data_IF_258457646103
#
_entry.id   IF_258457646103
#
_cell.length_a   1.000
_cell.length_b   1.000
_cell.length_c   1.000
_cell.angle_alpha   90.00
_cell.angle_beta   90.00
_cell.angle_gamma   90.00
#
_symmetry.space_group_name_H-M   'P 1'
#
loop_
_entity.id
_entity.type
_entity.pdbx_description
1 polymer ?
#
# COMPACT_ATOMS: atom_id res chain seq x y z
N UNK A 1 -14.05 30.32 -39.82
CA UNK A 1 -13.91 29.26 -38.83
C UNK A 1 -15.43 29.40 -39.07
N UNK A 2 -16.50 28.23 -39.18
CA UNK A 2 -17.99 28.39 -39.40
C UNK A 2 -18.41 28.31 -37.48
N UNK A 3 -19.49 28.85 -37.56
CA UNK A 3 -20.02 29.21 -36.08
C UNK A 3 -20.26 27.65 -35.39
N UNK A 4 -20.61 26.49 -36.05
CA UNK A 4 -20.34 25.37 -35.88
C UNK A 4 -19.01 24.61 -35.49
N UNK A 5 -17.86 25.12 -36.33
CA UNK A 5 -16.63 24.81 -35.92
C UNK A 5 -16.23 25.48 -34.04
N UNK A 6 -16.77 26.78 -33.88
CA UNK A 6 -16.77 27.58 -32.40
C UNK A 6 -17.25 26.69 -31.21
N UNK A 7 -18.65 26.03 -31.45
CA UNK A 7 -19.39 25.09 -30.83
C UNK A 7 -19.17 24.17 -30.38
N UNK A 8 -18.81 23.60 -31.86
CA UNK A 8 -17.79 22.18 -31.52
C UNK A 8 -16.26 22.24 -30.16
N UNK A 9 -15.48 22.89 -31.09
CA UNK A 9 -14.55 23.32 -29.97
C UNK A 9 -14.91 23.77 -28.38
N UNK A 10 -15.70 24.26 -28.34
CA UNK A 10 -16.39 24.72 -27.32
C UNK A 10 -16.74 23.54 -26.18
N UNK A 11 -17.63 22.33 -27.22
CA UNK A 11 -18.13 21.48 -26.78
C UNK A 11 -16.36 19.88 -26.04
N UNK A 12 -15.45 20.39 -27.00
CA UNK A 12 -14.36 19.79 -26.71
C UNK A 12 -13.81 19.62 -25.84
N UNK A 13 -13.70 21.16 -25.52
CA UNK A 13 -12.89 22.16 -24.54
C UNK A 13 -13.91 21.50 -23.08
N UNK A 14 -15.07 21.40 -23.02
CA UNK A 14 -15.55 20.96 -22.04
C UNK A 14 -15.84 19.75 -21.70
N UNK A 15 -16.20 19.10 -22.04
CA UNK A 15 -16.58 17.35 -22.45
C UNK A 15 -15.52 16.86 -23.06
N UNK A 16 -14.55 16.89 -23.16
CA UNK A 16 -13.17 15.67 -23.90
C UNK A 16 -14.08 15.49 -25.36
N UNK A 17 -13.25 15.14 -26.35
CA UNK A 17 -13.43 14.62 -27.19
C UNK A 17 -12.07 13.25 -27.27
N UNK A 18 -12.91 11.76 -27.19
CA UNK A 18 -11.84 11.10 -27.53
C UNK A 18 -11.32 11.28 -29.12
N UNK A 19 -9.84 11.26 -28.56
CA UNK A 19 -8.99 11.79 -29.72
C UNK A 19 -7.85 10.94 -29.74
N UNK A 20 -7.98 9.69 -29.82
CA UNK A 20 -6.84 8.19 -29.78
C UNK A 20 -5.47 8.51 -30.40
N UNK A 21 -5.30 9.65 -31.15
CA UNK A 21 -4.07 10.45 -31.65
C UNK A 21 -3.08 11.29 -30.40
N UNK A 22 -4.20 11.76 -29.67
CA UNK A 22 -3.66 12.59 -28.75
C UNK A 22 -3.47 12.13 -27.40
N UNK A 23 -2.43 12.73 -26.59
CA UNK A 23 -1.69 11.74 -25.34
C UNK A 23 -2.50 13.08 -24.48
N UNK A 24 -3.50 12.59 -23.10
CA UNK A 24 -3.75 13.04 -21.93
C UNK A 24 -2.73 12.59 -21.16
N UNK A 25 -2.28 13.60 -19.63
CA UNK A 25 -1.64 13.08 -18.82
C UNK A 25 -2.66 13.45 -17.56
N UNK A 26 -3.15 12.09 -16.99
CA UNK A 26 -3.94 11.95 -15.68
C UNK A 26 -2.99 11.58 -14.37
N UNK A 27 -3.78 12.36 -13.22
CA UNK A 27 -3.32 12.00 -11.81
C UNK A 27 -3.67 10.39 -11.78
N UNK A 28 -2.54 9.68 -11.63
CA UNK A 28 -3.17 7.98 -11.03
C UNK A 28 -2.30 7.39 -10.00
N UNK A 29 -2.44 6.22 -9.69
CA UNK A 29 -1.57 5.62 -8.36
C UNK A 29 -1.57 4.17 -8.63
N UNK A 30 -0.47 3.62 -8.45
CA UNK A 30 -0.59 1.67 -8.65
C UNK A 30 -0.45 1.89 -7.03
N UNK A 31 -1.23 0.27 -6.71
CA UNK A 31 -0.57 -0.35 -5.22
C UNK A 31 -0.62 -1.24 -5.38
N UNK A 32 -0.13 -1.69 -4.10
CA UNK A 32 -0.35 -3.44 -4.05
C UNK A 32 -0.37 -4.05 -2.97
N UNK A 33 -1.00 -4.36 -2.10
CA UNK A 33 -1.24 -4.43 -0.77
C UNK A 33 -0.53 -6.11 -0.74
N UNK A 34 0.13 -6.57 0.77
CA UNK A 34 0.81 -8.02 0.31
C UNK A 34 0.96 -8.53 1.60
N UNK A 35 0.06 -9.79 2.33
CA UNK A 35 0.16 -10.39 3.32
C UNK A 35 1.25 -10.54 4.03
N UNK A 36 1.20 -10.34 4.55
CA UNK A 36 3.02 -10.59 5.92
C UNK A 36 2.81 -11.24 6.70
N UNK A 37 3.35 -12.63 5.81
CA UNK A 37 3.88 -13.81 6.40
C UNK A 37 3.74 -14.00 8.01
N UNK A 38 3.54 -14.82 8.80
CA UNK A 38 3.16 -14.63 10.39
C UNK A 38 4.62 -14.66 11.20
N UNK A 39 5.55 -15.44 10.15
CA UNK A 39 7.12 -16.03 10.89
C UNK A 39 7.51 -15.20 9.82
N UNK A 40 8.43 -14.25 9.65
CA UNK A 40 9.91 -14.10 9.96
C UNK A 40 10.15 -14.27 7.51
N UNK A 41 10.20 -13.65 7.07
CA UNK A 41 10.39 -13.42 5.60
C UNK A 41 11.55 -12.53 5.33
N UNK A 42 12.41 -13.32 4.70
CA UNK A 42 13.42 -12.44 3.80
C UNK A 42 13.10 -11.38 3.05
N UNK A 43 12.42 -11.82 2.39
CA UNK A 43 11.69 -10.70 0.89
C UNK A 43 10.39 -10.70 1.47
N UNK A 44 10.04 -9.59 0.66
CA UNK A 44 8.57 -9.74 0.19
C UNK A 44 8.31 -8.71 -1.05
N UNK A 45 7.70 -9.55 -2.02
CA UNK A 45 7.25 -9.02 -3.60
C UNK A 45 6.01 -8.78 -3.79
N UNK A 46 6.42 -7.54 -4.53
CA UNK A 46 4.85 -6.49 -4.96
C UNK A 46 4.53 -6.52 -6.10
N UNK A 47 3.56 -6.04 -6.37
CA UNK A 47 2.80 -5.98 -8.19
C UNK A 47 3.06 -7.21 -9.10
N UNK A 48 3.41 -8.61 -7.92
CA UNK A 48 3.09 -10.20 -8.99
C UNK A 48 1.52 -10.68 -9.09
N UNK A 49 0.84 -9.73 -8.31
CA UNK A 49 -0.63 -10.50 -8.64
C UNK A 49 -1.58 -9.98 -8.63
N UNK A 50 -2.24 -9.70 -9.82
CA UNK A 50 -2.89 -8.96 -10.45
C UNK A 50 -4.11 -9.03 -9.26
N UNK A 51 -5.13 -8.29 -9.70
CA UNK A 51 -6.72 -8.72 -9.25
C UNK A 51 -6.89 -9.49 -9.76
N UNK A 52 -8.02 -10.39 -8.86
CA UNK A 52 -8.59 -11.49 -8.87
C UNK A 52 -7.74 -13.62 -8.84
N UNK A 53 -5.47 -12.56 -8.72
CA UNK A 53 -4.94 -13.77 -8.51
C UNK A 53 -5.09 -14.04 -6.90
N UNK A 54 -4.75 -15.39 -7.03
CA UNK A 54 -4.67 -15.92 -5.36
C UNK A 54 -3.20 -15.53 -4.57
N UNK A 55 -3.81 -14.88 -3.33
CA UNK A 55 -2.30 -14.01 -2.54
C UNK A 55 -1.64 -15.71 -2.21
N UNK A 56 -0.54 -15.31 -2.50
CA UNK A 56 0.50 -17.01 -1.86
C UNK A 56 0.64 -17.04 -0.43
N UNK A 57 0.11 -15.58 0.35
CA UNK A 57 0.46 -15.89 1.96
C UNK A 57 -1.02 -16.03 2.57
N UNK A 58 -2.27 -15.79 2.31
CA UNK A 58 -3.74 -15.53 2.53
C UNK A 58 -4.72 -17.02 1.59
N UNK A 59 -3.82 -17.57 0.76
CA UNK A 59 -4.76 -18.13 0.00
C UNK A 59 -5.88 -17.49 -0.93
N UNK A 60 -6.23 -16.22 -0.63
CA UNK A 60 -7.53 -16.03 -1.42
C UNK A 60 -7.38 -14.71 -2.38
N UNK A 61 -8.12 -14.68 -3.02
CA UNK A 61 -8.15 -14.34 -4.03
C UNK A 61 -7.88 -12.60 -4.02
N UNK A 62 -6.84 -11.44 -4.39
CA UNK A 62 -6.48 -10.00 -4.39
C UNK A 62 -8.19 -9.71 -4.99
N UNK A 63 -8.49 -8.51 -3.85
CA UNK A 63 -9.78 -7.84 -4.37
C UNK A 63 -8.83 -6.17 -4.61
N UNK A 64 -9.99 -5.45 -5.12
CA UNK A 64 -9.68 -4.41 -5.30
C UNK A 64 -8.96 -3.63 -4.50
N UNK A 65 -9.63 -3.65 -3.04
CA UNK A 65 -8.83 -2.96 -2.06
C UNK A 65 -7.45 -3.58 -1.70
N UNK A 66 -6.71 -4.53 -2.30
CA UNK A 66 -5.64 -4.83 -2.32
C UNK A 66 -4.34 -4.67 -3.52
N UNK A 67 -5.21 -4.60 -4.44
CA UNK A 67 -4.29 -4.40 -5.83
C UNK A 67 -5.28 -3.35 -7.04
N UNK A 68 -4.71 -2.63 -7.68
CA UNK A 68 -5.63 -1.90 -9.16
C UNK A 68 -4.77 -2.47 -10.40
N UNK A 69 -4.00 -3.28 -9.85
CA UNK A 69 -2.76 -4.14 -10.60
C UNK A 69 -3.74 -5.32 -11.85
N UNK A 70 -3.78 -4.86 -13.49
CA UNK A 70 -4.54 -6.14 -13.91
C UNK A 70 -4.16 -6.83 -14.63
N UNK A 71 -2.43 -6.92 -14.89
CA UNK A 71 -1.25 -7.37 -15.22
C UNK A 71 -0.21 -7.93 -14.34
N UNK A 72 0.47 -9.15 -14.15
CA UNK A 72 1.02 -9.72 -13.24
C UNK A 72 2.53 -8.60 -13.75
N UNK A 73 3.07 -8.54 -12.84
CA UNK A 73 4.38 -7.59 -13.10
C UNK A 73 4.71 -6.75 -13.77
N UNK A 74 3.69 -5.58 -14.42
CA UNK A 74 3.45 -4.68 -15.44
C UNK A 74 2.59 -3.81 -15.10
N UNK A 75 3.01 -1.97 -15.20
CA UNK A 75 1.73 -1.04 -15.45
C UNK A 75 1.05 -1.40 -16.57
N UNK A 76 -0.19 -0.95 -17.13
CA UNK A 76 -1.07 -0.73 -18.28
C UNK A 76 -1.18 0.57 -18.44
N UNK A 77 -0.25 1.65 -18.35
CA UNK A 77 0.20 2.56 -19.41
C UNK A 77 1.60 3.22 -18.77
N UNK A 78 2.05 3.83 -19.88
CA UNK A 78 3.19 4.77 -19.44
C UNK A 78 2.89 5.79 -18.13
N UNK A 79 3.84 5.61 -17.04
CA UNK A 79 3.68 6.03 -16.08
C UNK A 79 4.84 6.85 -15.02
N UNK A 80 4.62 7.79 -15.03
CA UNK A 80 5.56 8.78 -14.13
C UNK A 80 5.45 8.84 -12.89
N UNK A 81 6.47 8.30 -12.27
CA UNK A 81 6.52 7.96 -10.31
C UNK A 81 6.79 9.67 -10.23
N UNK A 82 6.16 10.33 -9.41
CA UNK A 82 6.16 11.24 -8.45
C UNK A 82 6.82 11.21 -6.85
N UNK A 83 6.02 10.20 -6.01
CA UNK A 83 6.20 9.81 -5.57
C UNK A 83 6.31 8.22 -4.86
N UNK A 84 7.07 7.63 -3.58
CA UNK A 84 6.74 6.49 -3.24
C UNK A 84 5.97 6.57 -1.77
N UNK A 85 5.03 5.90 -1.27
CA UNK A 85 4.54 5.23 -0.27
C UNK A 85 4.38 4.18 0.02
N UNK A 86 4.09 3.97 1.53
CA UNK A 86 4.08 2.83 2.24
C UNK A 86 3.61 2.58 3.17
N UNK A 87 2.74 1.79 3.50
CA UNK A 87 1.55 1.38 4.46
C UNK A 87 1.72 -0.01 5.43
N UNK A 88 1.76 0.04 6.43
CA UNK A 88 1.58 -1.12 7.13
C UNK A 88 0.07 -0.93 7.62
N UNK A 89 -1.05 -2.02 7.06
CA UNK A 89 -1.92 -2.17 6.91
C UNK A 89 -2.55 -3.32 8.28
N UNK A 90 -3.16 -3.11 9.01
CA UNK A 90 -3.77 -3.82 10.21
C UNK A 90 -5.14 -4.19 9.61
N UNK A 91 -5.61 -5.53 9.50
CA UNK A 91 -6.92 -6.41 8.52
C UNK A 91 -7.84 -5.66 9.75
N UNK A 92 -9.25 -5.41 9.41
CA UNK A 92 -10.37 -5.24 10.40
C UNK A 92 -10.36 -6.84 11.17
N UNK A 93 -11.42 -6.82 11.73
CA UNK A 93 -11.69 -7.92 12.90
C UNK A 93 -12.55 -9.24 11.39
N UNK A 94 -13.33 -8.56 10.51
CA UNK A 94 -13.99 -9.78 9.61
C UNK A 94 -13.31 -10.05 8.58
N UNK A 95 -12.13 -9.92 8.74
CA UNK A 95 -10.63 -10.49 8.17
C UNK A 95 -9.67 -10.82 8.94
N UNK A 96 -10.01 -10.62 10.42
CA UNK A 96 -8.81 -11.59 11.39
C UNK A 96 -9.35 -12.98 10.92
N UNK A 97 -8.73 -14.10 11.90
CA UNK A 97 -9.05 -15.39 12.30
C UNK A 97 -10.23 -15.04 13.50
N UNK A 98 -11.39 -16.43 13.66
CA UNK A 98 -12.06 -15.85 14.55
C UNK A 98 -11.65 -15.90 15.65
N UNK A 99 -10.75 -16.33 16.55
CA UNK A 99 -10.35 -16.63 17.45
C UNK A 99 -9.87 -15.26 17.98
N UNK A 100 -9.07 -14.39 16.83
CA UNK A 100 -9.19 -13.06 17.35
C UNK A 100 -9.98 -12.13 17.53
N UNK A 101 -10.45 -11.92 18.94
CA UNK A 101 -12.02 -11.19 19.24
C UNK A 101 -11.77 -9.21 18.77
N UNK A 102 -13.11 -9.49 18.98
CA UNK A 102 -13.79 -7.76 18.68
C UNK A 102 -13.46 -7.33 20.23
N UNK A 103 -12.59 -6.89 20.28
CA UNK A 103 -12.83 -5.78 21.42
C UNK A 103 -11.22 -5.06 21.02
N UNK A 104 -11.36 -3.78 20.83
CA UNK A 104 -10.38 -2.51 21.20
C UNK A 104 -8.93 -2.47 22.26
N UNK A 105 -9.01 -3.66 22.97
CA UNK A 105 -8.51 -4.11 24.06
C UNK A 105 -7.18 -4.79 23.76
N UNK A 106 -7.34 -5.92 22.52
CA UNK A 106 -6.38 -7.03 22.34
C UNK A 106 -5.56 -6.55 21.10
N UNK A 107 -5.33 -5.96 20.39
CA UNK A 107 -4.53 -5.24 19.65
C UNK A 107 -3.79 -3.78 19.84
N UNK A 108 -5.07 -2.92 21.13
CA UNK A 108 -4.87 -1.70 20.92
C UNK A 108 -4.93 -0.86 22.38
N UNK A 109 -5.32 -2.01 23.38
CA UNK A 109 -5.63 -1.23 24.26
C UNK A 109 -5.55 -2.74 25.70
N UNK A 110 -4.33 -2.78 26.38
CA UNK A 110 -3.95 -3.53 27.29
C UNK A 110 -3.82 -4.56 27.74
N UNK A 111 -4.18 -5.57 26.89
CA UNK A 111 -4.46 -6.99 27.33
C UNK A 111 -2.68 -7.36 27.62
N UNK A 112 -2.53 -8.21 28.43
CA UNK A 112 -1.31 -8.68 28.92
C UNK A 112 -0.11 -9.01 27.78
N UNK A 113 -0.72 -9.43 26.73
CA UNK A 113 0.06 -10.35 25.02
C UNK A 113 0.50 -9.16 23.93
N UNK A 114 -0.37 -7.76 24.10
CA UNK A 114 -0.45 -7.11 22.98
C UNK A 114 -0.51 -5.72 23.25
N UNK A 115 -0.46 -5.08 24.95
CA UNK A 115 0.29 -3.62 24.82
C UNK A 115 0.75 -3.02 23.97
N UNK A 116 0.96 -1.75 23.94
CA UNK A 116 2.05 -0.94 24.12
C UNK A 116 2.71 -1.25 25.03
N UNK A 117 4.33 -0.91 24.78
CA UNK A 117 5.41 -1.37 26.17
C UNK A 117 5.16 -2.90 26.82
N UNK A 118 4.58 -4.00 26.27
CA UNK A 118 4.71 -4.83 26.62
C UNK A 118 6.27 -5.38 25.43
N UNK A 119 6.79 -6.42 25.90
CA UNK A 119 7.99 -7.36 25.52
C UNK A 119 7.10 -8.41 24.48
N UNK A 120 7.16 -8.47 23.34
CA UNK A 120 6.81 -9.22 22.56
C UNK A 120 4.99 -8.71 22.03
N UNK A 121 4.84 -7.55 22.52
CA UNK A 121 3.39 -7.24 21.88
C UNK A 121 3.57 -6.43 20.49
N UNK A 122 2.59 -7.16 20.03
CA UNK A 122 2.01 -6.75 18.77
C UNK A 122 2.37 -5.37 18.23
N UNK A 123 2.38 -4.14 18.41
CA UNK A 123 2.55 -3.08 18.42
C UNK A 123 4.48 -2.91 18.26
N UNK A 124 4.88 -3.27 19.52
CA UNK A 124 6.34 -3.57 19.65
C UNK A 124 6.76 -4.30 18.18
N UNK A 125 6.14 -5.40 17.80
CA UNK A 125 6.47 -5.94 16.29
C UNK A 125 6.65 -5.31 15.31
N UNK A 126 5.46 -4.33 14.99
CA UNK A 126 5.13 -3.44 14.22
C UNK A 126 5.69 -2.30 14.10
N UNK A 127 6.83 -1.60 15.31
CA UNK A 127 7.43 -0.75 15.36
C UNK A 127 8.52 -0.94 15.08
N UNK A 128 8.87 -2.38 15.21
CA UNK A 128 10.61 -2.98 15.06
C UNK A 128 10.34 -3.41 13.50
N UNK A 129 9.20 -3.70 12.84
CA UNK A 129 8.88 -3.84 11.57
C UNK A 129 9.09 -2.63 10.89
N UNK A 130 8.67 -1.43 10.97
CA UNK A 130 8.71 -0.60 10.63
C UNK A 130 10.47 0.05 10.69
N UNK A 131 11.34 0.13 11.16
CA UNK A 131 12.81 0.50 11.30
C UNK A 131 13.24 -0.84 10.62
N UNK A 132 13.06 -1.80 9.80
CA UNK A 132 13.43 -2.44 8.99
C UNK A 132 13.17 -2.72 7.46
N UNK A 133 14.15 -3.63 6.66
CA UNK A 133 14.05 -3.67 5.26
C UNK A 133 14.32 -2.42 4.40
N UNK A 134 14.88 -2.97 3.16
CA UNK A 134 15.02 -1.79 2.04
C UNK A 134 14.35 -2.17 0.62
N UNK A 135 13.46 -1.62 0.54
CA UNK A 135 12.88 -1.16 -0.53
C UNK A 135 13.72 -0.91 -1.78
N UNK A 136 13.85 -2.09 -2.83
CA UNK A 136 14.09 -2.07 -3.75
C UNK A 136 13.65 -2.39 -5.35
N UNK A 137 13.74 -1.09 -5.64
CA UNK A 137 12.48 -0.80 -6.72
C UNK A 137 13.32 -0.85 -8.24
N UNK A 138 13.06 -2.06 -9.07
CA UNK A 138 13.88 -2.07 -10.12
C UNK A 138 12.41 -2.51 -11.65
N UNK A 139 13.09 -1.57 -12.58
CA UNK A 139 12.33 -2.04 -13.83
C UNK A 139 12.92 -2.12 -14.92
N UNK A 140 12.68 -3.34 -15.77
CA UNK A 140 13.46 -3.73 -16.26
C UNK A 140 14.70 -4.78 -15.87
N UNK A 141 15.77 -4.26 -15.99
CA UNK A 141 17.23 -4.47 -15.94
C UNK A 141 18.04 -3.63 -14.99
N UNK A 142 17.01 -1.98 -14.73
CA UNK A 142 18.17 -0.62 -13.67
C UNK A 142 17.45 -0.93 -12.62
N UNK A 143 17.64 -1.43 -11.13
CA UNK A 143 17.67 -0.30 -10.24
C UNK A 143 17.40 1.07 -9.97
N UNK A 144 16.06 1.51 -9.49
CA UNK A 144 15.96 2.90 -9.81
C UNK A 144 15.83 3.49 -8.43
N UNK A 145 15.27 2.55 -7.58
CA UNK A 145 15.39 2.71 -6.02
C UNK A 145 15.69 2.14 -4.60
N UNK A 146 16.74 2.19 -4.03
CA UNK A 146 16.92 1.63 -2.90
C UNK A 146 16.67 2.20 -1.88
N UNK A 147 15.74 2.17 -0.94
CA UNK A 147 15.24 3.15 0.48
C UNK A 147 15.00 1.83 1.43
N UNK A 148 16.40 2.08 2.05
CA UNK A 148 16.25 1.91 3.76
C UNK A 148 15.17 2.05 4.49
N UNK A 149 14.72 1.32 5.32
CA UNK A 149 12.98 1.69 6.42
C UNK A 149 12.16 2.35 5.62
N UNK A 150 11.54 1.37 4.92
CA UNK A 150 10.54 2.58 3.57
C UNK A 150 9.71 2.69 4.65
N UNK A 151 9.16 1.81 5.34
CA UNK A 151 7.93 2.41 6.45
C UNK A 151 8.23 3.70 7.20
N UNK A 152 9.19 3.85 7.59
CA UNK A 152 9.76 5.23 8.06
C UNK A 152 10.10 6.27 7.09
N UNK A 153 10.56 6.12 6.00
CA UNK A 153 11.32 7.44 5.11
C UNK A 153 10.26 7.92 3.77
N UNK A 154 9.48 6.27 3.78
CA UNK A 154 7.77 6.94 2.37
C UNK A 154 6.63 6.11 3.59
N UNK A 155 6.18 7.33 4.56
CA UNK A 155 4.89 6.70 5.03
C UNK A 155 3.74 7.39 4.11
N UNK A 156 3.01 7.51 3.74
CA UNK A 156 1.61 7.93 3.56
C UNK A 156 1.22 9.20 3.70
N UNK A 157 2.45 9.95 4.31
CA UNK A 157 1.58 11.09 5.02
C UNK A 157 0.30 11.15 5.43
N UNK A 158 -0.44 12.01 6.29
CA UNK A 158 -1.61 11.95 7.42
C UNK A 158 -2.57 10.84 6.58
N UNK A 159 -3.12 9.73 7.59
CA UNK A 159 -4.18 8.99 7.32
C UNK A 159 -4.51 8.06 8.35
N UNK A 160 -5.31 8.00 9.63
CA UNK A 160 -5.73 7.39 10.84
C UNK A 160 -4.49 7.37 11.76
N UNK A 161 -3.93 8.14 12.51
CA UNK A 161 -3.69 7.81 13.75
C UNK A 161 -4.26 6.66 14.30
N UNK A 162 -3.65 5.29 14.94
CA UNK A 162 -4.60 4.71 16.07
C UNK A 162 -5.21 5.17 17.59
N UNK A 163 -4.88 6.67 17.44
CA UNK A 163 -4.59 7.29 18.76
C UNK A 163 -5.74 8.09 18.82
N UNK A 164 -7.24 7.57 18.48
CA UNK A 164 -8.37 7.97 19.55
C UNK A 164 -9.55 7.12 18.54
N UNK A 165 -9.88 6.35 18.91
CA UNK A 165 -11.44 5.78 19.12
C UNK A 165 -11.65 5.59 20.51
N UNK A 166 -11.33 6.21 21.46
CA UNK A 166 -11.56 6.73 22.85
C UNK A 166 -13.40 7.54 22.98
N UNK A 167 -13.94 7.47 21.60
CA UNK A 167 -15.04 8.43 22.18
C UNK A 167 -16.28 7.67 20.86
N UNK A 168 -16.90 6.53 21.59
CA UNK A 168 -18.28 6.22 21.50
C UNK A 168 -18.90 4.97 22.07
N UNK A 169 -19.66 4.30 23.11
CA UNK A 169 -19.86 3.45 23.39
C UNK A 169 -20.63 2.62 22.57
N UNK A 170 -20.77 0.75 22.92
CA UNK A 170 -21.20 -0.02 22.38
C UNK A 170 -21.45 -0.69 21.19
N UNK A 171 -21.03 -1.97 21.58
CA UNK A 171 -21.39 -3.02 20.68
C UNK A 171 -21.52 -3.21 18.96
N UNK A 172 -21.03 -4.45 19.05
CA UNK A 172 -21.20 -4.39 17.27
C UNK A 172 -19.74 -4.27 16.17
N UNK A 173 -18.96 -5.35 15.42
CA UNK A 173 -18.26 -5.70 14.26
C UNK A 173 -17.84 -4.43 14.11
N UNK A 174 -16.42 -4.07 14.51
CA UNK A 174 -15.45 -3.22 13.91
C UNK A 174 -15.19 -3.62 12.53
N UNK A 175 -15.85 -3.26 11.50
CA UNK A 175 -15.34 -3.58 9.70
C UNK A 175 -14.19 -2.52 9.51
N UNK A 176 -14.02 -1.63 10.56
CA UNK A 176 -12.82 -0.34 10.16
C UNK A 176 -11.63 -1.23 9.88
N UNK A 177 -10.83 -0.97 8.93
CA UNK A 177 -9.43 -1.05 8.76
C UNK A 177 -9.09 0.05 9.95
N UNK A 178 -7.36 -0.46 9.74
CA UNK A 178 -6.79 0.20 10.83
C UNK A 178 -5.56 0.56 10.45
N UNK A 179 -5.33 1.83 10.06
CA UNK A 179 -3.49 2.19 9.22
C UNK A 179 -2.76 2.54 10.66
N UNK A 180 -1.47 1.43 10.46
CA UNK A 180 -0.38 1.79 11.79
C UNK A 180 0.11 3.50 11.47
N UNK A 181 -0.11 4.01 12.39
CA UNK A 181 1.05 5.50 12.29
C UNK A 181 2.28 5.13 12.22
N UNK A 182 2.62 5.40 10.93
CA UNK A 182 3.98 5.47 10.47
C UNK A 182 5.40 6.45 11.02
N UNK A 183 4.32 7.42 10.35
CA UNK A 183 5.29 9.23 10.49
C UNK A 183 3.84 9.69 11.20
N UNK A 184 4.48 10.76 12.52
CA UNK A 184 3.64 11.87 12.40
C UNK A 184 4.26 13.24 11.35
N UNK A 185 5.30 13.18 11.13
CA UNK A 185 5.29 14.72 10.33
C UNK A 185 4.84 14.33 8.56
N UNK A 186 3.94 15.40 8.16
CA UNK A 186 3.14 15.49 7.11
C UNK A 186 4.58 15.86 5.58
N UNK A 187 6.17 15.95 6.21
CA UNK A 187 6.62 16.14 5.87
C UNK A 187 7.56 14.94 4.81
N UNK A 188 7.29 13.43 5.75
CA UNK A 188 8.08 12.46 5.62
C UNK A 188 7.34 11.87 3.97
N UNK A 189 7.26 12.72 3.01
CA UNK A 189 6.53 11.61 2.14
C UNK A 189 7.76 12.07 1.42
N UNK A 190 7.84 10.54 0.69
CA UNK A 190 8.89 10.36 -0.12
C UNK A 190 9.24 11.05 -1.50
N UNK A 191 9.11 12.08 -2.29
CA UNK A 191 9.21 12.80 -3.37
C UNK A 191 10.51 11.77 -4.00
N UNK A 192 9.66 11.42 -5.22
CA UNK A 192 11.18 10.60 -6.37
C UNK A 192 11.80 12.46 -6.94
N UNK A 193 12.48 12.77 -6.85
CA UNK A 193 13.49 14.02 -8.01
C UNK A 193 14.67 13.17 -8.49
N UNK A 194 15.10 13.33 -9.29
CA UNK A 194 13.94 13.56 -10.76
C UNK A 194 12.69 12.69 -10.70
N UNK A 195 11.55 13.02 -11.20
CA UNK A 195 10.39 12.09 -11.58
C UNK A 195 11.07 10.82 -12.78
N UNK A 196 10.68 9.73 -12.82
CA UNK A 196 10.96 8.24 -13.32
C UNK A 196 10.22 7.86 -14.28
N UNK A 197 9.98 7.82 -15.02
CA UNK A 197 9.43 7.62 -16.66
C UNK A 197 9.49 5.82 -16.20
N UNK A 198 8.58 5.23 -16.23
CA UNK A 198 7.99 3.63 -16.75
C UNK A 198 7.49 3.20 -17.98
N UNK A 199 7.75 2.43 -18.85
CA UNK A 199 7.16 2.40 -20.15
C UNK A 199 6.41 1.18 -19.61
N UNK A 200 5.05 1.30 -20.53
CA UNK A 200 4.04 0.55 -20.95
C UNK A 200 4.95 -0.96 -20.56
N UNK A 201 4.53 -2.12 -20.20
CA UNK A 201 4.92 -3.26 -20.78
C UNK A 201 6.30 -3.23 -20.39
N UNK A 202 7.06 -2.60 -19.05
CA UNK A 202 7.90 -2.84 -18.26
C UNK A 202 7.85 -3.77 -17.36
N UNK A 203 9.20 -5.01 -17.28
CA UNK A 203 8.90 -5.59 -15.97
C UNK A 203 9.13 -4.86 -14.68
N UNK A 204 8.01 -5.16 -13.70
CA UNK A 204 8.21 -4.53 -12.67
C UNK A 204 9.14 -5.42 -11.65
N UNK A 205 10.19 -5.45 -10.63
CA UNK A 205 10.49 -5.92 -9.92
C UNK A 205 10.79 -5.08 -8.10
N UNK A 206 9.59 -5.04 -7.59
CA UNK A 206 9.35 -4.18 -6.36
C UNK A 206 9.96 -5.22 -5.12
N UNK A 207 10.45 -5.05 -4.40
CA UNK A 207 10.84 -5.99 -3.28
C UNK A 207 11.17 -5.49 -2.06
N UNK A 208 10.85 -5.37 -0.98
CA UNK A 208 11.31 -5.36 0.58
C UNK A 208 11.85 -6.63 0.96
N UNK A 209 13.61 -6.04 1.07
CA UNK A 209 14.02 -7.14 1.03
C UNK A 209 14.62 -6.83 3.32
N UNK A 210 14.48 -7.86 3.96
CA UNK A 210 14.94 -7.83 5.12
C UNK A 210 16.82 -8.27 5.29
N UNK A 211 17.14 -7.79 5.46
CA UNK A 211 18.71 -8.28 5.32
C UNK A 211 19.47 -8.42 6.00
N UNK A 212 19.28 -8.29 7.30
CA UNK A 212 19.94 -8.81 9.37
C UNK A 212 19.27 -9.90 9.68
N UNK A 213 18.20 -10.85 9.49
CA UNK A 213 17.28 -11.99 9.65
C UNK A 213 16.12 -11.37 8.78
N UNK A 214 15.35 -12.74 9.34
CA UNK A 214 14.20 -12.63 8.77
C UNK A 214 13.02 -12.11 9.71
N UNK A 215 12.47 -11.14 9.20
CA UNK A 215 11.63 -9.84 9.24
C UNK A 215 10.98 -10.27 10.78
N UNK A 216 10.82 -9.37 11.39
CA UNK A 216 9.75 -8.83 12.57
C UNK A 216 8.73 -9.89 12.93
N UNK A 217 8.53 -11.13 13.66
CA UNK A 217 7.40 -12.17 13.31
C UNK A 217 6.60 -11.39 14.47
N UNK A 218 5.40 -11.31 13.67
CA UNK A 218 4.00 -10.95 14.10
C UNK A 218 3.59 -11.79 15.19
N UNK A 219 3.14 -11.05 16.68
CA UNK A 219 3.41 -12.47 17.82
C UNK A 219 1.57 -12.64 17.82
N UNK A 220 1.15 -13.86 18.33
CA UNK A 220 0.21 -14.19 18.54
C UNK A 220 -0.87 -13.50 19.54
N UNK A 221 -2.23 -13.71 19.38
CA UNK A 221 -2.94 -13.02 20.24
C UNK A 221 -4.12 -14.19 20.44
N UNK A 222 -4.36 -15.04 21.51
CA UNK A 222 -4.85 -15.75 22.15
C UNK A 222 -4.50 -17.17 21.15
N UNK A 223 -3.69 -17.16 20.84
CA UNK A 223 -2.86 -18.74 20.06
C UNK A 223 -3.01 -18.23 18.42
N UNK A 224 -3.65 -17.62 18.25
CA UNK A 224 -3.81 -16.89 16.99
C UNK A 224 -3.38 -16.05 16.32
N UNK A 225 -2.93 -15.80 14.92
CA UNK A 225 -2.13 -14.97 14.30
C UNK A 225 -2.26 -14.04 14.12
N UNK A 226 -1.99 -12.99 14.15
CA UNK A 226 -2.72 -11.42 13.77
C UNK A 226 -1.96 -11.25 12.44
N UNK A 227 -2.69 -10.99 11.40
CA UNK A 227 -2.89 -10.69 10.18
C UNK A 227 -2.81 -9.01 9.73
N UNK A 228 -1.25 -8.72 8.99
CA UNK A 228 -1.15 -7.74 8.44
C UNK A 228 -0.44 -7.58 7.19
N UNK A 229 -0.93 -6.52 6.64
CA UNK A 229 -1.05 -6.44 5.19
C UNK A 229 0.19 -5.26 4.69
N UNK A 230 1.08 -5.67 3.96
CA UNK A 230 2.05 -4.17 3.68
C UNK A 230 1.56 -3.84 2.49
N UNK A 231 1.46 -2.24 2.37
CA UNK A 231 1.06 -1.73 1.02
C UNK A 231 2.34 -0.78 0.74
N UNK A 232 2.51 -1.08 -0.76
CA UNK A 232 3.30 0.07 -1.52
C UNK A 232 2.49 0.75 -2.81
N UNK A 233 2.48 2.32 -2.57
CA UNK A 233 1.77 3.56 -3.81
C UNK A 233 3.09 3.82 -4.02
N UNK A 234 3.06 3.66 -5.48
CA UNK A 234 3.12 4.28 -6.28
C UNK A 234 2.37 5.84 -6.80
N UNK A 235 1.99 6.90 -6.42
CA UNK A 235 2.05 7.90 -7.21
C UNK A 235 2.53 8.75 -8.23
N UNK A 236 1.60 9.21 -9.05
CA UNK A 236 2.31 9.98 -10.34
C UNK A 236 0.99 10.87 -11.52
N UNK A 237 1.85 10.17 -12.69
CA UNK A 237 0.75 10.82 -13.98
C UNK A 237 1.14 9.60 -14.93
N UNK A 238 -0.38 8.96 -15.43
CA UNK A 238 -0.15 7.98 -16.28
C UNK A 238 -0.27 8.99 -17.69
N UNK A 239 0.26 8.30 -18.70
CA UNK A 239 0.08 8.71 -20.27
C UNK A 239 -0.91 8.22 -20.48
N UNK A 240 -2.09 8.86 -21.18
CA UNK A 240 -3.25 7.52 -21.18
C UNK A 240 -3.74 8.39 -23.16
N UNK A 241 -4.27 7.82 -23.84
CA UNK A 241 -5.12 8.78 -24.93
C UNK A 241 -6.50 9.08 -24.29
N UNK A 242 -6.19 10.39 -25.03
CA UNK A 242 -7.50 11.66 -24.54
C UNK A 242 -8.85 10.36 -24.75
N UNK A 243 -9.64 10.62 -24.25
CA UNK A 243 -10.71 10.44 -24.20
C UNK A 243 -12.11 11.29 -24.49
#
# INVERSE_FOLDING_TARGET
MTRSEEILASLQGRFGTQDPSQLQIQKWQYYDYVRYPVAGTTQLTFFTNPIGATDPVSGLSKTLEQTNLTRNGMFDYPFIITEIKTHIFLLPKARQAAAVSANTSLITGGGATASYGVPNGVWNALWNLSGQGILSVVFGQKTYFDIEQPFRFCPTGFGVDVTNTTAFSAVANVNDNTLFGQSESPEDIYKVTPPVLVEKDQILQININFPQATSTTIPQISATNVNVDLGIIFEGFAILPTQ
#
